data_IF_090198619053
#
_entry.id   IF_090198619053
#
_cell.length_a   1.000
_cell.length_b   1.000
_cell.length_c   1.000
_cell.angle_alpha   90.00
_cell.angle_beta   90.00
_cell.angle_gamma   90.00
#
_symmetry.space_group_name_H-M   'P 1'
#
loop_
_entity.id
_entity.type
_entity.pdbx_description
1 polymer ?
#
# COMPACT_ATOMS: atom_id res chain seq x y z
N UNK A 1 0.00 -8.28 30.58
CA UNK A 1 0.71 -8.63 29.26
C UNK A 1 0.90 -8.17 28.27
N UNK A 2 1.74 -7.56 28.17
CA UNK A 2 1.73 -6.50 26.51
C UNK A 2 1.34 -7.53 25.54
N UNK A 3 0.54 -7.75 24.41
CA UNK A 3 1.18 -8.60 23.96
C UNK A 3 2.00 -8.22 23.06
N UNK A 4 2.99 -8.84 22.73
CA UNK A 4 4.36 -8.82 21.73
C UNK A 4 3.49 -8.18 20.29
N UNK A 5 3.08 -7.07 20.17
CA UNK A 5 2.71 -6.77 18.50
C UNK A 5 3.59 -7.66 17.35
N UNK A 6 3.22 -8.56 16.98
CA UNK A 6 3.79 -8.99 15.82
C UNK A 6 4.28 -8.42 14.52
N UNK A 7 5.08 -9.08 13.78
CA UNK A 7 5.55 -7.93 12.58
C UNK A 7 4.27 -7.61 11.42
N UNK A 8 4.63 -6.45 10.97
CA UNK A 8 3.69 -6.41 9.54
C UNK A 8 3.63 -7.76 8.77
N UNK A 9 1.85 -7.69 7.97
CA UNK A 9 1.96 -8.62 7.56
C UNK A 9 2.05 -8.48 6.05
N UNK A 10 2.82 -9.28 5.30
CA UNK A 10 2.92 -9.02 3.78
C UNK A 10 2.34 -10.11 3.07
N UNK A 11 1.37 -9.65 1.82
CA UNK A 11 1.38 -10.55 1.03
C UNK A 11 1.73 -9.81 -0.46
N UNK A 12 2.19 -10.73 -1.23
CA UNK A 12 3.18 -10.65 -2.61
C UNK A 12 2.23 -11.23 -3.67
N UNK A 13 1.90 -10.81 -4.24
CA UNK A 13 0.82 -10.90 -5.63
C UNK A 13 2.03 -10.91 -7.05
N UNK A 14 1.89 -11.99 -7.75
CA UNK A 14 2.24 -11.87 -9.56
C UNK A 14 1.13 -11.93 -10.22
N UNK A 15 0.63 -11.06 -10.50
CA UNK A 15 -0.62 -11.31 -11.84
C UNK A 15 0.25 -11.99 -13.48
N UNK A 16 -0.17 -12.79 -13.80
CA UNK A 16 -0.29 -13.32 -15.16
C UNK A 16 0.33 -12.46 -15.93
N UNK A 17 1.06 -12.62 -17.22
CA UNK A 17 1.15 -11.43 -18.14
C UNK A 17 0.15 -11.12 -18.80
N UNK A 18 -0.29 -9.98 -19.01
CA UNK A 18 -1.90 -9.30 -20.09
C UNK A 18 -3.09 -9.76 -19.08
N UNK A 19 -2.50 -9.68 -17.54
CA UNK A 19 -3.91 -9.70 -16.85
C UNK A 19 -4.26 -8.30 -16.77
N UNK A 20 -5.40 -7.94 -17.04
CA UNK A 20 -5.74 -6.43 -16.70
C UNK A 20 -5.21 -6.11 -14.92
N UNK A 21 -4.79 -4.53 -14.90
CA UNK A 21 -4.54 -4.00 -13.65
C UNK A 21 -5.14 -4.57 -12.80
N UNK A 22 -4.93 -4.44 -11.38
CA UNK A 22 -5.68 -5.21 -10.18
C UNK A 22 -6.72 -3.95 -9.95
N UNK A 23 -7.87 -4.62 -9.50
CA UNK A 23 -9.00 -3.63 -8.70
C UNK A 23 -8.89 -4.03 -7.18
N UNK A 24 -8.26 -3.17 -6.64
CA UNK A 24 -7.96 -3.33 -5.12
C UNK A 24 -9.01 -3.03 -4.32
N UNK A 25 -9.57 -3.53 -3.05
CA UNK A 25 -10.57 -2.95 -2.50
C UNK A 25 -9.86 -3.47 -1.01
N UNK A 26 -10.95 -2.15 0.26
CA UNK A 26 -10.18 -2.36 1.75
C UNK A 26 -10.84 -3.93 1.96
N UNK A 27 -10.15 -4.62 2.60
CA UNK A 27 -10.38 -5.95 2.75
C UNK A 27 -11.01 -5.83 3.95
N UNK A 28 -11.16 -4.37 4.73
CA UNK A 28 -11.53 -4.51 6.11
C UNK A 28 -13.46 -3.91 5.90
N UNK A 29 -13.59 -2.96 4.85
CA UNK A 29 -15.14 -2.56 4.71
C UNK A 29 -15.63 -2.88 3.46
N UNK A 30 -14.92 -3.75 2.62
CA UNK A 30 -15.05 -3.69 1.14
C UNK A 30 -15.29 -2.54 0.11
N UNK A 31 -14.87 -1.40 0.62
CA UNK A 31 -15.05 -0.13 -0.32
C UNK A 31 -13.74 -0.33 -1.47
N UNK A 32 -13.86 -0.04 -2.68
CA UNK A 32 -13.12 0.27 -3.96
C UNK A 32 -12.14 1.49 -3.28
N UNK A 33 -10.98 1.32 -3.67
CA UNK A 33 -9.78 2.41 -2.94
C UNK A 33 -9.31 2.84 -4.25
N UNK A 34 -9.44 2.42 -5.91
CA UNK A 34 -8.56 2.78 -6.56
C UNK A 34 -10.00 3.36 -7.47
N UNK A 35 -10.15 4.75 -7.93
CA UNK A 35 -10.74 5.12 -9.69
C UNK A 35 -9.98 5.14 -11.38
N UNK A 36 -10.43 3.58 -11.65
CA UNK A 36 -10.03 3.36 -12.46
C UNK A 36 -10.08 4.14 -13.87
N UNK A 37 -11.11 5.44 -13.87
CA UNK A 37 -11.19 5.72 -14.79
C UNK A 37 -10.80 7.58 -14.38
N UNK A 38 -10.24 7.77 -13.37
CA UNK A 38 -9.20 9.18 -12.85
C UNK A 38 -7.81 8.71 -12.48
N UNK A 39 -7.25 7.40 -12.84
CA UNK A 39 -6.41 6.86 -12.12
C UNK A 39 -6.13 7.35 -10.55
N UNK A 40 -7.02 7.54 -9.33
CA UNK A 40 -6.79 8.45 -8.17
C UNK A 40 -7.44 7.38 -7.28
N UNK A 41 -6.73 7.24 -6.27
CA UNK A 41 -6.85 6.99 -4.70
C UNK A 41 -8.32 7.08 -4.68
N UNK A 42 -9.26 6.33 -4.11
CA UNK A 42 -10.80 6.61 -3.31
C UNK A 42 -9.95 6.70 -1.68
N UNK A 43 -10.56 7.61 -1.11
CA UNK A 43 -9.89 7.43 0.28
C UNK A 43 -10.81 6.57 0.60
N UNK A 44 -10.31 6.00 1.58
CA UNK A 44 -10.84 5.03 2.50
C UNK A 44 -10.05 5.01 4.04
N UNK A 45 -10.87 5.22 5.14
CA UNK A 45 -10.52 5.11 6.72
C UNK A 45 -9.18 4.35 7.01
N UNK A 46 -9.43 3.10 6.52
CA UNK A 46 -8.30 1.98 6.67
C UNK A 46 -7.17 1.56 5.74
N UNK A 47 -7.36 2.63 4.80
CA UNK A 47 -5.87 2.99 3.62
C UNK A 47 -5.26 3.50 4.36
N UNK A 48 -3.70 3.32 5.00
CA UNK A 48 -2.90 3.76 5.79
C UNK A 48 -1.91 4.86 4.61
N UNK A 49 -1.80 3.78 3.71
CA UNK A 49 -1.01 4.31 1.96
C UNK A 49 -1.00 3.91 0.97
N UNK A 50 -0.85 4.34 -0.01
CA UNK A 50 -1.04 3.75 -1.76
C UNK A 50 0.34 4.37 -1.89
N UNK A 51 1.24 3.19 -2.56
CA UNK A 51 2.13 3.91 -3.72
C UNK A 51 2.19 2.55 -5.07
N UNK A 52 2.33 3.30 -5.57
CA UNK A 52 3.03 2.72 -7.10
C UNK A 52 4.38 2.88 -8.21
N UNK A 53 4.74 1.68 -8.64
CA UNK A 53 6.20 1.97 -9.17
C UNK A 53 5.76 2.97 -10.44
N UNK A 54 6.63 3.40 -10.43
CA UNK A 54 7.43 3.84 -12.03
C UNK A 54 7.92 2.56 -12.88
N UNK A 55 7.45 2.94 -14.45
CA UNK A 55 8.16 1.89 -15.41
C UNK A 55 9.86 2.53 -15.07
N UNK A 56 10.37 1.07 -14.64
CA UNK A 56 12.25 1.54 -14.69
C UNK A 56 12.62 1.49 -13.26
N UNK A 57 14.03 1.76 -13.36
CA UNK A 57 15.11 1.60 -11.85
C UNK A 57 14.69 2.81 -11.22
N UNK A 58 13.93 3.93 -11.15
CA UNK A 58 13.80 4.94 -10.43
C UNK A 58 11.86 4.94 -10.00
N UNK A 59 12.11 4.96 -8.93
CA UNK A 59 10.94 5.48 -7.83
C UNK A 59 9.64 5.50 -7.96
N UNK A 60 9.09 4.75 -6.77
CA UNK A 60 7.53 4.31 -6.36
C UNK A 60 6.87 6.22 -6.32
N UNK A 61 5.92 6.54 -7.26
CA UNK A 61 5.53 7.68 -6.87
C UNK A 61 4.17 7.51 -5.70
N UNK A 62 4.15 8.31 -4.56
CA UNK A 62 3.28 8.39 -3.39
C UNK A 62 2.10 9.12 -3.90
N UNK A 63 1.08 7.80 -4.27
CA UNK A 63 -0.14 8.28 -4.57
C UNK A 63 -1.23 8.84 -3.08
N UNK A 64 -1.22 8.16 -1.95
CA UNK A 64 -1.97 8.40 -0.83
C UNK A 64 -0.75 8.00 0.66
N UNK A 65 -1.03 8.68 1.42
CA UNK A 65 -1.04 8.76 2.49
C UNK A 65 -1.95 9.19 3.70
N UNK A 66 -2.52 8.42 4.98
CA UNK A 66 -3.35 9.12 5.43
C UNK A 66 -2.49 9.74 6.71
N UNK A 67 -3.00 10.57 7.65
CA UNK A 67 -2.26 11.42 8.68
C UNK A 67 -1.66 10.81 9.40
N UNK A 68 -2.33 9.65 9.99
CA UNK A 68 -1.90 8.60 11.09
C UNK A 68 -0.69 7.98 10.71
N UNK A 69 -0.48 7.49 9.61
CA UNK A 69 0.94 7.01 8.80
C UNK A 69 1.62 8.17 8.63
N UNK A 70 1.22 9.33 8.06
CA UNK A 70 2.44 10.76 7.89
C UNK A 70 2.93 10.38 9.03
N UNK A 71 1.95 10.85 10.09
CA UNK A 71 2.61 11.42 11.94
C UNK A 71 3.98 10.26 11.92
N UNK A 72 3.65 9.14 12.00
CA UNK A 72 4.42 7.37 12.47
C UNK A 72 5.13 7.20 11.79
N UNK A 73 5.19 8.10 10.14
CA UNK A 73 6.42 7.85 9.69
C UNK A 73 7.40 8.96 9.28
N UNK A 74 7.06 10.07 9.56
CA UNK A 74 7.90 11.75 9.41
C UNK A 74 9.73 11.28 9.52
N UNK A 75 9.56 10.37 10.62
CA UNK A 75 11.16 9.96 10.81
C UNK A 75 11.58 8.94 10.29
N UNK A 76 11.36 7.87 10.03
CA UNK A 76 11.43 6.45 9.51
C UNK A 76 12.09 6.36 8.09
N UNK A 77 10.83 7.03 7.43
CA UNK A 77 11.02 7.04 5.60
C UNK A 77 11.51 8.68 5.48
N UNK A 78 13.05 8.38 4.79
CA UNK A 78 13.30 8.74 3.50
C UNK A 78 12.38 9.59 2.11
N UNK A 79 13.08 10.58 1.33
CA UNK A 79 12.00 10.73 0.54
C UNK A 79 11.93 9.79 -0.81
N UNK A 80 12.70 8.83 -0.35
CA UNK A 80 12.51 7.45 -1.31
C UNK A 80 12.12 6.52 -1.15
N UNK A 81 11.82 5.45 -1.40
CA UNK A 81 10.84 3.95 -0.52
C UNK A 81 11.84 3.14 -1.53
N UNK A 82 12.33 2.17 -0.02
CA UNK A 82 12.64 0.65 -0.94
C UNK A 82 12.36 0.13 -0.35
N UNK A 83 11.48 -1.01 -0.58
CA UNK A 83 10.52 -2.10 -0.69
C UNK A 83 11.35 -3.02 -0.10
N UNK A 84 12.81 -3.23 -0.17
CA UNK A 84 13.40 -4.24 0.57
C UNK A 84 13.31 -3.99 2.35
N UNK A 85 13.79 -2.83 2.45
CA UNK A 85 13.41 -1.99 3.86
C UNK A 85 12.10 -1.73 4.27
N UNK A 86 11.20 -1.77 3.41
CA UNK A 86 9.71 -1.48 4.10
C UNK A 86 9.26 -2.06 5.11
N UNK A 87 9.85 -3.63 5.10
CA UNK A 87 8.80 -4.31 6.14
C UNK A 87 9.51 -3.45 7.22
N UNK A 88 11.16 -3.55 7.89
CA UNK A 88 11.45 -2.61 8.57
C UNK A 88 11.57 -1.71 9.16
N UNK A 89 11.20 -0.48 8.33
CA UNK A 89 10.13 0.93 8.35
C UNK A 89 9.38 0.74 9.03
N UNK A 90 8.17 0.22 8.55
CA UNK A 90 6.62 0.36 8.88
C UNK A 90 7.02 -0.33 10.59
N UNK A 91 7.89 -1.56 10.76
CA UNK A 91 8.26 -2.26 11.81
C UNK A 91 8.57 -0.74 13.24
N UNK A 92 9.28 -0.11 12.03
CA UNK A 92 10.15 1.20 13.45
C UNK A 92 9.23 2.45 13.51
N UNK A 93 8.34 2.25 12.97
CA UNK A 93 7.07 3.63 12.57
C UNK A 93 5.84 3.17 13.97
N UNK A 94 6.08 1.48 14.16
CA UNK A 94 5.32 1.10 15.26
C UNK A 94 4.04 0.33 14.68
N UNK A 95 3.99 -0.33 13.62
CA UNK A 95 2.83 -0.81 12.97
C UNK A 95 3.15 -2.52 13.54
N UNK A 96 2.33 -3.43 13.61
CA UNK A 96 2.46 -4.49 14.05
C UNK A 96 1.58 -5.05 13.47
N UNK A 97 1.31 -6.48 13.26
CA UNK A 97 0.21 -7.55 12.38
C UNK A 97 -1.38 -7.15 12.36
N UNK A 98 -1.43 -5.76 13.09
CA UNK A 98 -2.69 -5.04 12.58
C UNK A 98 -2.47 -4.26 11.10
N UNK A 99 -1.50 -4.20 10.73
CA UNK A 99 -1.34 -3.51 9.61
C UNK A 99 -0.68 -4.86 8.07
N UNK A 100 -1.50 -4.60 7.37
CA UNK A 100 -1.43 -5.86 6.03
C UNK A 100 -1.30 -4.80 4.83
N UNK A 101 0.21 -5.21 4.26
CA UNK A 101 0.69 -4.48 3.18
C UNK A 101 0.26 -5.77 1.99
N UNK A 102 -0.19 -5.26 1.19
CA UNK A 102 -0.39 -5.82 -0.21
C UNK A 102 0.42 -5.57 -1.27
N UNK A 103 1.64 -5.92 -1.79
CA UNK A 103 2.19 -5.87 -3.01
C UNK A 103 1.60 -6.43 -4.43
N UNK A 104 1.50 -5.89 -4.91
CA UNK A 104 0.84 -6.42 -6.35
C UNK A 104 1.33 -6.16 -7.29
N UNK A 105 2.06 -6.99 -8.33
CA UNK A 105 2.95 -6.62 -9.24
C UNK A 105 2.01 -7.28 -10.66
N UNK A 106 1.71 -6.66 -11.97
CA UNK A 106 1.55 -6.85 -12.72
C UNK A 106 1.83 -6.34 -13.77
N UNK A 107 1.94 -6.78 -15.02
CA UNK A 107 2.79 -6.15 -16.57
C UNK A 107 1.62 -5.57 -17.44
N UNK A 108 2.11 -5.06 -18.66
CA UNK A 108 0.61 -4.05 -19.22
C UNK A 108 2.13 -4.11 -20.64
N UNK A 109 1.87 -3.34 -21.48
CA UNK A 109 2.21 -3.30 -22.97
C UNK A 109 2.63 -1.49 -22.73
N UNK A 110 3.11 -0.53 -23.03
CA UNK A 110 3.95 0.39 -23.88
C UNK A 110 4.77 0.61 -24.30
N UNK A 111 5.01 -0.16 -25.66
CA UNK A 111 6.04 -0.13 -26.47
C UNK A 111 7.10 -1.42 -26.05
N UNK A 112 6.46 -2.29 -25.28
CA UNK A 112 7.33 -3.25 -24.94
C UNK A 112 6.37 -3.80 -23.83
N UNK A 113 7.04 -4.97 -22.78
CA UNK A 113 6.56 -5.65 -21.76
C UNK A 113 7.21 -4.59 -20.58
N UNK A 114 5.89 -4.52 -19.88
CA UNK A 114 6.79 -3.22 -18.57
C UNK A 114 5.55 -3.47 -17.41
N UNK A 115 6.97 -4.02 -16.17
CA UNK A 115 6.25 -4.16 -14.53
C UNK A 115 5.49 -3.05 -14.05
N UNK A 116 5.09 -3.14 -13.27
CA UNK A 116 4.49 -2.66 -12.58
C UNK A 116 4.42 -2.98 -11.16
N UNK A 117 4.93 -2.29 -9.84
CA UNK A 117 4.28 -2.83 -8.72
C UNK A 117 3.75 -1.78 -7.29
N UNK A 118 2.53 -2.19 -7.70
CA UNK A 118 1.74 -1.14 -6.71
C UNK A 118 1.71 -1.89 -5.12
N UNK A 119 2.10 -0.99 -4.26
CA UNK A 119 1.78 -1.33 -2.61
C UNK A 119 0.63 -0.49 -2.04
N UNK A 120 -0.37 -1.40 -1.43
CA UNK A 120 -1.47 -0.81 -0.64
C UNK A 120 -0.77 -1.79 1.18
N UNK A 121 -0.88 -0.79 2.00
CA UNK A 121 -1.19 -0.67 3.27
C UNK A 121 -2.67 -0.50 3.94
N UNK A 122 -3.14 -1.58 4.75
CA UNK A 122 -4.49 -1.33 5.26
C UNK A 122 -4.27 -1.51 7.16
N UNK A 123 -4.78 -0.71 7.56
CA UNK A 123 -4.26 -0.77 9.27
C UNK A 123 -5.70 -1.28 9.90
N UNK A 124 -5.57 -2.83 9.94
CA UNK A 124 -6.79 -3.24 10.95
C UNK A 124 -6.91 -2.81 12.09
N UNK A 125 -6.41 -2.09 13.39
CA UNK A 125 -6.60 -1.11 14.10
C UNK A 125 -7.75 -0.05 13.76
N UNK A 126 -8.09 0.52 13.07
CA UNK A 126 -9.08 0.90 12.30
C UNK A 126 -10.36 0.38 12.64
N UNK A 127 -11.81 1.28 13.18
CA UNK A 127 -12.77 0.46 13.39
C UNK A 127 -13.23 0.51 11.96
N UNK A 128 -14.07 -0.49 11.65
CA UNK A 128 -15.05 -0.87 10.62
C UNK A 128 -15.76 -0.05 9.56
N UNK A 129 -16.08 0.72 10.97
CA UNK A 129 -17.15 1.85 10.70
C UNK A 129 -16.51 3.46 10.95
N UNK A 130 -15.48 3.78 10.96
CA UNK A 130 -14.61 4.25 10.81
C UNK A 130 -15.16 5.14 9.97
N UNK A 131 -15.48 6.69 9.76
CA UNK A 131 -15.83 7.78 8.72
C UNK A 131 -14.89 8.51 8.15
N UNK A 132 -14.14 9.16 6.97
CA UNK A 132 -13.46 10.13 6.82
C UNK A 132 -14.24 11.61 6.97
N UNK A 133 -13.46 12.39 8.05
CA UNK A 133 -13.95 13.55 8.29
C UNK A 133 -13.66 14.22 7.04
#
# INVERSE_FOLDING_TARGET
MEEKKTKPQYARIEQPFGYPPPVVHCPICGQKIFNTYTGKIIPCPHLAFAYTGGSGEYDYIYIYTSDDYTQKTKHSLGDSMDLEKFPRLLKKAGYGNNLLVLEITYCGMAGGPVWYTDVYGFDYAVPMDAEKE
#
